data_IF_293575104803
#
_entry.id   IF_293575104803
#
_cell.length_a   1.000
_cell.length_b   1.000
_cell.length_c   1.000
_cell.angle_alpha   90.00
_cell.angle_beta   90.00
_cell.angle_gamma   90.00
#
_symmetry.space_group_name_H-M   'P 1'
#
loop_
_entity.id
_entity.type
_entity.pdbx_description
1 polymer ?
#
# COMPACT_ATOMS: atom_id res chain seq x y z
N UNK A 1 1.56 6.76 14.43
CA UNK A 1 1.57 5.28 13.74
C UNK A 1 0.65 5.34 12.46
N UNK A 2 0.37 4.60 11.49
CA UNK A 2 -0.54 4.82 10.66
C UNK A 2 -1.42 3.64 10.43
N UNK A 3 -2.79 3.83 10.59
CA UNK A 3 -3.87 3.74 11.53
C UNK A 3 -4.01 2.36 11.59
N UNK A 4 -3.48 1.19 10.45
CA UNK A 4 -3.95 0.08 10.64
C UNK A 4 -2.83 -0.88 9.98
N UNK A 5 -2.65 -2.13 9.80
CA UNK A 5 -1.95 -3.31 8.60
C UNK A 5 -2.98 -3.40 7.69
N UNK A 6 -3.03 -3.07 6.63
CA UNK A 6 -3.98 -3.18 5.61
C UNK A 6 -3.33 -4.58 4.69
N UNK A 7 -1.67 -4.36 4.30
CA UNK A 7 -1.47 -5.19 3.72
C UNK A 7 -0.45 -6.40 4.66
N UNK A 8 -0.54 -7.70 4.58
CA UNK A 8 0.04 -8.60 4.79
C UNK A 8 1.93 -8.65 4.66
N UNK A 9 2.62 -8.45 5.60
CA UNK A 9 3.60 -9.19 5.39
C UNK A 9 4.95 -7.57 4.72
N UNK A 10 4.11 -6.46 4.58
CA UNK A 10 4.87 -4.87 4.44
C UNK A 10 4.90 -4.39 5.77
N UNK A 11 6.16 -3.65 5.78
CA UNK A 11 6.68 -2.94 6.77
C UNK A 11 6.01 -1.58 6.72
N UNK A 12 6.38 -1.13 7.87
CA UNK A 12 5.44 0.50 8.25
C UNK A 12 5.11 1.64 7.17
N UNK A 13 6.59 2.16 6.69
CA UNK A 13 6.69 2.53 5.11
C UNK A 13 5.63 2.66 4.21
N UNK A 14 5.46 1.40 4.30
CA UNK A 14 4.55 0.73 2.85
C UNK A 14 3.48 0.55 3.17
N UNK A 15 2.43 0.49 4.47
CA UNK A 15 1.43 0.57 5.17
C UNK A 15 0.97 2.05 4.99
N UNK A 16 2.20 2.76 5.23
CA UNK A 16 1.64 4.65 4.78
C UNK A 16 1.56 4.83 3.33
N UNK A 17 2.43 4.46 2.72
CA UNK A 17 2.31 4.24 1.34
C UNK A 17 0.88 4.01 0.70
N UNK A 18 0.44 2.50 0.94
CA UNK A 18 -1.02 2.28 1.10
C UNK A 18 -2.08 3.26 1.35
N UNK A 19 -1.69 4.03 2.24
CA UNK A 19 -2.86 5.30 2.49
C UNK A 19 -3.02 6.58 1.64
N UNK A 20 -1.67 6.66 1.32
CA UNK A 20 -1.44 7.68 0.63
C UNK A 20 -2.39 7.62 -0.88
N UNK A 21 -2.05 6.24 -1.54
CA UNK A 21 -2.35 5.74 -3.29
C UNK A 21 -3.99 5.84 -2.62
N UNK A 22 -4.22 5.00 -1.63
CA UNK A 22 -5.71 4.49 -1.53
C UNK A 22 -6.63 6.43 -1.67
N UNK A 23 -5.81 7.64 -0.62
CA UNK A 23 -6.79 8.83 -0.58
C UNK A 23 -6.28 9.42 -2.07
N UNK A 24 -5.11 8.93 -2.84
CA UNK A 24 -4.89 10.17 -4.32
C UNK A 24 -5.61 9.16 -5.22
N UNK A 25 -5.91 8.33 -4.95
CA UNK A 25 -6.38 7.37 -5.97
C UNK A 25 -8.49 6.84 -5.69
N UNK A 26 -8.86 7.73 -4.37
CA UNK A 26 -10.07 7.92 -4.17
C UNK A 26 -10.75 8.91 -5.95
N UNK A 27 -10.40 9.43 -6.32
CA UNK A 27 -11.06 10.87 -6.89
C UNK A 27 -11.58 10.09 -8.23
N UNK A 28 -10.18 9.26 -8.72
CA UNK A 28 -10.16 8.52 -10.03
C UNK A 28 -10.44 6.96 -10.28
N UNK A 29 -10.18 6.34 -8.90
CA UNK A 29 -10.85 4.95 -9.52
C UNK A 29 -12.16 4.29 -8.47
N UNK A 30 -12.34 5.24 -7.51
CA UNK A 30 -13.59 5.25 -6.28
C UNK A 30 -13.72 3.88 -5.46
N UNK A 31 -14.42 2.57 -6.00
CA UNK A 31 -14.27 1.56 -5.47
C UNK A 31 -12.90 0.94 -5.34
N UNK A 32 -12.04 0.88 -6.57
CA UNK A 32 -10.90 -0.07 -6.88
C UNK A 32 -9.91 0.66 -6.57
N UNK A 33 -9.89 1.82 -5.49
CA UNK A 33 -8.64 2.83 -4.95
C UNK A 33 -7.75 1.63 -4.09
N UNK A 34 -8.64 0.85 -3.49
CA UNK A 34 -7.88 -0.28 -2.41
C UNK A 34 -6.91 -1.20 -3.41
N UNK A 35 -7.82 -1.89 -4.25
CA UNK A 35 -7.23 -2.72 -5.11
C UNK A 35 -5.97 -2.08 -5.79
N UNK A 36 -5.92 -1.21 -6.20
CA UNK A 36 -4.59 -0.41 -6.62
C UNK A 36 -3.55 0.18 -5.73
N UNK A 37 -4.10 0.46 -4.83
CA UNK A 37 -3.23 0.90 -3.59
C UNK A 37 -2.40 -0.42 -3.38
N UNK A 38 -3.31 -1.67 -2.84
CA UNK A 38 -2.60 -2.11 -3.11
C UNK A 38 -1.53 -3.57 -3.59
N UNK A 39 -1.93 -3.47 -5.12
CA UNK A 39 -1.23 -3.72 -6.32
C UNK A 39 0.13 -2.74 -6.11
N UNK A 40 -0.16 -1.57 -6.13
CA UNK A 40 1.03 -0.71 -5.77
C UNK A 40 2.07 -1.02 -5.03
N UNK A 41 1.67 -1.13 -3.85
CA UNK A 41 2.80 -1.34 -2.64
C UNK A 41 2.99 -2.69 -2.94
N UNK A 42 2.41 -3.69 -3.22
CA UNK A 42 2.95 -4.91 -3.54
C UNK A 42 3.96 -5.18 -4.28
N UNK A 43 3.92 -4.74 -5.51
CA UNK A 43 4.63 -4.25 -6.48
C UNK A 43 6.16 -3.64 -6.09
N UNK A 44 5.96 -2.63 -5.62
CA UNK A 44 6.68 -1.51 -4.69
C UNK A 44 8.26 -2.93 -3.79
N UNK A 45 7.41 -3.18 -2.95
CA UNK A 45 7.63 -4.22 -1.96
C UNK A 45 8.54 -5.37 -2.46
N UNK A 46 8.19 -6.11 -3.38
CA UNK A 46 8.91 -6.81 -4.11
C UNK A 46 9.81 -6.40 -4.95
N UNK A 47 9.86 -5.00 -5.99
CA UNK A 47 10.87 -4.35 -6.75
C UNK A 47 11.87 -3.73 -5.73
N UNK A 48 11.67 -3.55 -4.47
CA UNK A 48 13.02 -3.09 -3.73
C UNK A 48 13.39 -4.23 -3.04
N UNK A 49 13.15 -5.43 -3.06
CA UNK A 49 13.76 -6.33 -2.69
C UNK A 49 13.55 -6.73 -1.16
N UNK A 50 12.57 -5.77 -0.58
CA UNK A 50 12.51 -5.88 0.95
C UNK A 50 11.67 -7.74 1.40
N UNK A 51 12.27 -7.72 2.30
CA UNK A 51 11.85 -9.08 3.00
C UNK A 51 10.13 -8.98 3.91
N UNK A 52 9.58 -10.09 4.22
CA UNK A 52 8.53 -9.72 4.93
C UNK A 52 8.52 -9.00 6.22
N UNK A 53 7.76 -7.57 5.82
CA UNK A 53 7.84 -6.87 7.38
C UNK A 53 8.84 -5.59 7.10
N UNK A 54 9.84 -5.78 6.34
CA UNK A 54 10.98 -4.52 6.09
C UNK A 54 9.73 -3.50 5.42
#
# INVERSE_FOLDING_TARGET
MPGGKHLKGVGSKEQRMYEHIKENSKGHYGKRSKEVAARTVMKHHRESGHTKGE
#
